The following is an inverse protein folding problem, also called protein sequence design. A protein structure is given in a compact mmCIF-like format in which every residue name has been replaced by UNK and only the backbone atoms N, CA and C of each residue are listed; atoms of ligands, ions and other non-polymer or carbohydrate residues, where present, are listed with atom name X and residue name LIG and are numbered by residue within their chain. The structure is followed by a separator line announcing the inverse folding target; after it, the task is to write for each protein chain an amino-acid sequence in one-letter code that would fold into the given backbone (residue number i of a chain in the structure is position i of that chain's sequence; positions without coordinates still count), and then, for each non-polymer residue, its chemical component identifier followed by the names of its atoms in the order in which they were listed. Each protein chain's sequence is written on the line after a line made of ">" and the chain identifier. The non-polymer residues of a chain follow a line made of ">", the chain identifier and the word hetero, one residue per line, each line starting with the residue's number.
data_IF_183397876133
#
_entry.id   IF_183397876133
#
_cell.length_a   1.000
_cell.length_b   1.000
_cell.length_c   1.000
_cell.angle_alpha   90.00
_cell.angle_beta   90.00
_cell.angle_gamma   90.00
#
_symmetry.space_group_name_H-M   'P 1'
#
loop_
_entity.id
_entity.type
_entity.pdbx_description
1 polymer ?
#
# COMPACT_ATOMS: atom_id res chain seq x y z
N UNK A 1 15.04 8.16 3.93
CA UNK A 1 14.19 6.92 4.04
C UNK A 1 12.60 7.78 3.99
N UNK A 2 12.01 7.36 3.61
CA UNK A 2 10.25 7.98 3.44
C UNK A 2 9.05 6.93 3.95
N UNK A 3 8.43 7.32 4.43
CA UNK A 3 6.95 6.38 4.54
C UNK A 3 5.81 7.00 3.71
N UNK A 4 4.97 6.12 3.71
CA UNK A 4 3.73 6.36 3.04
C UNK A 4 2.55 5.28 2.93
N UNK A 5 1.27 5.82 3.46
CA UNK A 5 0.06 4.49 4.00
C UNK A 5 -0.76 4.60 2.86
N UNK A 6 -1.01 3.90 2.41
CA UNK A 6 -1.94 3.27 1.33
C UNK A 6 -3.06 2.29 2.09
N UNK A 7 -4.56 2.74 1.64
CA UNK A 7 -5.79 2.15 2.40
C UNK A 7 -7.06 2.17 1.45
N UNK A 8 -7.34 1.07 0.88
CA UNK A 8 -8.08 0.80 0.19
C UNK A 8 -9.23 -0.45 0.74
N UNK A 9 -10.36 -0.46 0.05
CA UNK A 9 -11.68 -1.09 0.50
C UNK A 9 -11.44 -2.61 -0.55
N UNK A 10 -10.58 -2.21 -1.69
CA UNK A 10 -9.86 -3.88 -2.12
C UNK A 10 -8.96 -3.96 -2.18
N UNK A 11 -7.79 -5.34 -2.42
CA UNK A 11 -7.31 -5.82 -2.64
C UNK A 11 -6.12 -4.97 -4.09
N UNK A 12 -7.24 -5.04 -4.93
CA UNK A 12 -7.03 -5.07 -6.11
C UNK A 12 -6.59 -3.24 -6.42
N UNK A 13 -7.20 -2.19 -5.80
CA UNK A 13 -6.97 -0.81 -6.18
C UNK A 13 -5.55 -0.83 -5.13
N UNK A 14 -5.46 -1.34 -4.26
CA UNK A 14 -4.41 -1.41 -3.23
C UNK A 14 -3.01 -1.80 -4.35
N UNK A 15 -3.48 -3.00 -4.93
CA UNK A 15 -1.89 -3.44 -5.35
C UNK A 15 -1.55 -2.45 -6.93
N UNK A 16 -3.02 -2.25 -7.95
CA UNK A 16 -2.51 -0.97 -8.50
C UNK A 16 -1.75 0.25 -8.44
N UNK A 17 -2.27 0.60 -7.62
CA UNK A 17 -1.78 1.81 -6.40
C UNK A 17 -0.28 1.67 -5.75
N UNK A 18 0.18 0.69 -5.15
CA UNK A 18 1.48 0.39 -4.98
C UNK A 18 2.28 -0.11 -5.91
N UNK A 19 1.78 -0.53 -7.34
CA UNK A 19 2.35 -0.23 -8.69
C UNK A 19 2.95 0.26 -9.45
N UNK A 20 2.25 1.66 -9.40
CA UNK A 20 2.05 3.02 -9.94
C UNK A 20 3.22 3.79 -8.96
N UNK A 21 3.00 3.70 -7.43
CA UNK A 21 3.82 4.35 -7.02
C UNK A 21 5.15 3.48 -7.12
N UNK A 22 5.59 2.43 -6.95
CA UNK A 22 6.89 1.67 -7.77
C UNK A 22 7.64 2.10 -8.48
N UNK A 23 6.55 2.73 -9.49
CA UNK A 23 7.66 2.87 -11.08
C UNK A 23 8.32 4.50 -10.55
N UNK A 24 8.41 5.23 -9.84
CA UNK A 24 8.87 6.55 -9.75
C UNK A 24 9.85 6.45 -7.53
N UNK A 25 9.53 5.06 -7.16
CA UNK A 25 10.01 5.10 -6.12
C UNK A 25 10.42 3.75 -5.90
N UNK A 26 11.98 4.13 -5.40
CA UNK A 26 13.03 2.35 -5.03
C UNK A 26 12.06 2.36 -3.25
N UNK A 27 10.48 1.09 -3.76
CA UNK A 27 10.50 0.63 -2.55
C UNK A 27 11.57 -0.42 -1.51
N UNK A 28 12.27 -0.28 -0.38
CA UNK A 28 12.66 -0.63 0.49
C UNK A 28 12.24 -1.88 1.24
N UNK A 29 10.94 -1.90 1.81
CA UNK A 29 9.77 -2.58 2.74
C UNK A 29 8.58 -1.80 2.75
N UNK A 30 7.95 -2.92 2.72
CA UNK A 30 6.44 -3.14 2.72
C UNK A 30 5.31 -3.62 3.95
N UNK A 31 4.91 -3.32 4.68
CA UNK A 31 4.03 -3.77 5.89
C UNK A 31 2.43 -4.07 5.10
N UNK A 32 1.46 -5.27 5.37
CA UNK A 32 0.52 -5.07 4.35
C UNK A 32 -0.53 -5.51 5.71
N UNK A 33 -1.76 -5.17 6.20
CA UNK A 33 -2.92 -5.52 6.74
C UNK A 33 -4.14 -5.13 6.21
N UNK A 34 -5.09 -6.14 6.73
CA UNK A 34 -6.16 -6.13 6.57
C UNK A 34 -7.12 -6.35 7.37
N UNK A 35 -8.39 -5.57 7.34
CA UNK A 35 -9.38 -5.83 8.83
C UNK A 35 -10.47 -5.70 8.21
N UNK A 36 -11.80 -6.36 8.74
CA UNK A 36 -13.45 -6.76 8.29
C UNK A 36 -13.68 -5.79 8.96
N UNK A 37 -14.69 -5.50 8.32
CA UNK A 37 -16.16 -4.36 9.43
C UNK A 37 -17.02 -4.60 8.28
N UNK A 38 -17.82 -5.38 8.71
CA UNK A 38 -19.46 -6.12 8.57
C UNK A 38 -18.93 -6.91 7.09
N UNK A 39 -19.29 -6.65 6.38
CA UNK A 39 -19.08 -7.78 5.23
C UNK A 39 -18.11 -6.94 3.95
N UNK A 40 -17.34 -5.87 4.47
CA UNK A 40 -16.57 -4.81 3.66
C UNK A 40 -15.02 -5.66 4.39
N UNK A 41 -13.85 -6.10 3.60
CA UNK A 41 -12.39 -6.18 3.92
C UNK A 41 -11.64 -4.69 3.04
N UNK A 42 -11.21 -4.33 4.61
CA UNK A 42 -10.43 -2.96 4.25
C UNK A 42 -9.28 -3.66 4.34
N UNK A 43 -7.88 -2.77 3.41
CA UNK A 43 -6.53 -3.05 3.33
C UNK A 43 -5.96 -2.21 3.42
N UNK A 44 -4.40 -2.11 4.28
CA UNK A 44 -3.71 -0.66 4.34
C UNK A 44 -1.97 -1.44 4.20
N UNK A 45 -1.37 -0.63 3.24
CA UNK A 45 -0.59 -0.93 3.38
C UNK A 45 0.64 0.80 3.38
N UNK A 46 1.83 -0.20 4.78
CA UNK A 46 2.95 1.02 5.37
C UNK A 46 4.08 0.29 4.11
N UNK A 47 4.29 1.72 3.28
CA UNK A 47 5.42 1.56 2.45
C UNK A 47 6.82 2.44 3.03
N UNK A 48 7.38 1.95 3.09
CA UNK A 48 9.11 2.66 3.19
C UNK A 48 10.01 2.64 1.59
N UNK A 49 10.33 4.04 1.53
CA UNK A 49 10.91 4.14 0.41
C UNK A 49 12.08 5.49 0.59
N UNK A 50 12.49 5.40 -1.21
CA UNK A 50 13.74 6.48 -1.30
C UNK A 50 13.26 6.77 -2.51
N UNK A 51 13.56 8.29 -2.57
CA UNK A 51 13.13 8.66 -4.37
C UNK A 51 14.18 8.39 -5.22
N UNK A 52 13.41 7.70 -6.54
CA UNK A 52 15.05 7.70 -7.45
C UNK A 52 15.57 8.56 -7.37
#
# INVERSE_FOLDING_TARGET
>A
MKFKIFEEDTRYKLEKKLNEFAKNNEIQHISLTASKSGYTTYYAAVVSYVIQ
#
